data_IF_752886896631
#
_entry.id   IF_752886896631
#
_cell.length_a   1.000
_cell.length_b   1.000
_cell.length_c   1.000
_cell.angle_alpha   90.00
_cell.angle_beta   90.00
_cell.angle_gamma   90.00
#
_symmetry.space_group_name_H-M   'P 1'
#
loop_
_entity.id
_entity.type
_entity.pdbx_description
1 polymer ?
#
# COMPACT_ATOMS: atom_id res chain seq x y z
N UNK A 1 -13.36 3.77 2.75
CA UNK A 1 -12.08 3.77 2.21
C UNK A 1 -12.02 5.24 1.73
N UNK A 2 -10.47 5.30 2.38
CA UNK A 2 -9.88 6.51 2.71
C UNK A 2 -8.72 6.63 1.76
N UNK A 3 -8.48 7.98 1.01
CA UNK A 3 -7.07 7.99 0.70
C UNK A 3 -6.09 7.95 1.38
N UNK A 4 -4.92 7.38 0.54
CA UNK A 4 -3.54 6.62 1.53
C UNK A 4 -3.20 8.64 2.03
N UNK A 5 -2.74 8.81 2.87
CA UNK A 5 -1.67 9.44 3.50
C UNK A 5 -0.53 9.24 3.88
N UNK A 6 0.98 9.89 4.02
CA UNK A 6 2.07 9.33 4.59
C UNK A 6 1.97 9.40 6.30
N UNK A 7 0.92 10.02 6.55
CA UNK A 7 1.15 9.27 8.29
C UNK A 7 0.33 7.97 8.58
N UNK A 8 0.04 7.42 7.65
CA UNK A 8 -0.09 5.50 7.50
C UNK A 8 0.64 4.94 7.17
N UNK A 9 1.71 5.41 6.59
CA UNK A 9 2.32 4.60 5.88
C UNK A 9 3.57 3.64 7.16
N UNK A 10 3.20 3.84 8.68
CA UNK A 10 4.06 2.73 9.40
C UNK A 10 2.78 1.78 9.89
N UNK A 11 1.76 2.45 10.02
CA UNK A 11 0.48 1.46 10.17
C UNK A 11 0.11 0.50 8.62
N UNK A 12 0.37 1.17 7.46
CA UNK A 12 0.31 -0.10 6.13
C UNK A 12 1.67 -1.09 6.01
N UNK A 13 3.09 -0.59 7.13
CA UNK A 13 4.29 -1.57 6.97
C UNK A 13 3.67 -2.38 7.65
N UNK A 14 3.59 -2.31 8.57
CA UNK A 14 2.61 -3.17 9.99
C UNK A 14 2.03 -4.24 9.27
N UNK A 15 0.62 -3.55 9.14
CA UNK A 15 0.06 -4.73 7.97
C UNK A 15 0.19 -5.60 6.97
N UNK A 16 1.42 -4.93 6.32
CA UNK A 16 1.74 -5.54 5.33
C UNK A 16 2.34 -6.93 5.65
N UNK A 17 3.55 -6.51 6.44
CA UNK A 17 4.38 -7.31 7.03
C UNK A 17 3.19 -8.48 7.68
N UNK A 18 2.48 -8.14 8.86
CA UNK A 18 1.43 -9.09 9.19
C UNK A 18 0.77 -10.10 8.32
N UNK A 19 0.43 -9.10 7.21
CA UNK A 19 -0.84 -10.35 5.80
C UNK A 19 0.94 -11.47 5.27
N UNK A 20 1.54 -10.91 4.59
CA UNK A 20 2.44 -11.60 4.03
C UNK A 20 3.85 -12.16 5.03
N UNK A 21 3.54 -11.83 5.98
CA UNK A 21 4.42 -12.98 7.23
C UNK A 21 3.73 -14.16 7.36
N UNK A 22 2.33 -14.34 7.15
CA UNK A 22 1.37 -15.07 7.35
C UNK A 22 1.40 -16.40 5.81
N UNK A 23 1.34 -17.61 6.56
CA UNK A 23 1.14 -18.46 5.01
C UNK A 23 0.21 -18.17 4.02
N UNK A 24 0.19 -18.07 2.61
CA UNK A 24 1.04 -19.10 2.02
C UNK A 24 2.24 -18.10 1.81
N UNK A 25 2.59 -16.51 1.96
CA UNK A 25 3.57 -16.20 1.51
C UNK A 25 5.37 -16.57 2.79
N UNK A 26 5.07 -16.30 3.95
CA UNK A 26 5.59 -16.74 5.00
C UNK A 26 6.55 -15.64 4.82
N UNK A 27 6.73 -14.56 4.10
CA UNK A 27 7.79 -13.36 3.81
C UNK A 27 8.55 -13.27 5.21
N UNK A 28 9.77 -13.04 5.21
CA UNK A 28 10.70 -12.46 6.18
C UNK A 28 11.07 -10.90 6.18
N UNK A 29 10.10 -10.03 6.41
CA UNK A 29 10.64 -8.71 6.01
C UNK A 29 11.07 -7.94 7.19
N UNK A 30 11.94 -7.64 7.33
CA UNK A 30 12.49 -6.41 8.55
C UNK A 30 11.73 -5.22 7.95
N UNK A 31 11.11 -4.38 9.39
CA UNK A 31 10.15 -3.33 9.00
C UNK A 31 10.88 -2.46 8.43
N UNK A 32 12.39 -1.55 8.46
CA UNK A 32 12.86 -0.56 7.43
C UNK A 32 12.67 -1.05 6.35
N UNK A 33 12.71 -2.27 6.08
CA UNK A 33 12.70 -3.13 4.31
C UNK A 33 11.36 -2.76 3.94
N UNK A 34 10.19 -3.11 4.81
CA UNK A 34 9.18 -2.86 4.01
C UNK A 34 8.44 -1.33 4.03
N UNK A 35 9.22 -0.52 4.66
CA UNK A 35 8.90 0.93 4.68
C UNK A 35 9.13 1.16 3.72
N UNK A 36 10.78 1.27 3.34
CA UNK A 36 11.60 1.42 2.00
C UNK A 36 10.86 0.97 0.98
N UNK A 37 10.40 -0.53 1.03
CA UNK A 37 9.71 -0.99 -0.61
C UNK A 37 8.25 -0.33 -0.37
N UNK A 38 7.46 0.00 0.60
CA UNK A 38 6.23 0.94 0.25
C UNK A 38 6.42 2.16 -0.02
N UNK A 39 7.56 2.56 0.52
CA UNK A 39 7.71 4.21 0.31
C UNK A 39 7.88 4.25 -1.31
N UNK A 40 8.92 3.14 -1.96
CA UNK A 40 9.02 3.30 -3.29
C UNK A 40 8.49 3.81 -4.79
N UNK A 41 6.91 3.13 -4.27
CA UNK A 41 5.72 3.24 -4.88
C UNK A 41 4.97 4.67 -4.77
N UNK A 42 4.97 5.03 -3.09
CA UNK A 42 4.59 6.35 -2.54
C UNK A 42 5.51 7.64 -3.40
N UNK A 43 6.90 7.00 -3.21
CA UNK A 43 7.54 8.71 -4.18
C UNK A 43 7.40 8.37 -5.67
N UNK A 44 6.02 7.63 -6.28
CA UNK A 44 6.13 7.72 -7.43
C UNK A 44 5.06 9.00 -7.98
N UNK A 45 5.22 9.77 -8.99
CA UNK A 45 3.95 10.66 -9.38
C UNK A 45 3.21 10.62 -9.32
N UNK A 46 3.02 9.59 -10.44
CA UNK A 46 1.45 8.65 -10.46
C UNK A 46 0.72 7.90 -9.69
N UNK A 47 1.16 8.39 -7.96
CA UNK A 47 1.26 7.31 -6.81
C UNK A 47 -0.09 7.70 -6.66
N UNK A 48 -0.97 6.70 -6.29
CA UNK A 48 -2.74 6.98 -6.04
C UNK A 48 -2.67 5.63 -4.72
N UNK A 49 -2.66 5.67 -3.58
CA UNK A 49 -3.27 5.18 -2.53
C UNK A 49 -4.25 5.23 -1.83
N UNK A 50 -5.18 4.28 -1.69
CA UNK A 50 -5.87 3.85 -0.34
C UNK A 50 -5.78 3.20 0.44
N UNK A 51 -6.58 3.43 1.71
CA UNK A 51 -6.70 2.58 2.90
C UNK A 51 -7.84 2.27 3.23
N UNK A 52 -8.43 1.55 4.30
CA UNK A 52 -9.33 0.83 4.74
C UNK A 52 -9.20 1.15 6.56
N UNK A 53 -10.22 1.81 7.30
CA UNK A 53 -10.17 1.61 9.17
C UNK A 53 -11.71 1.00 9.16
N UNK A 54 -10.91 0.18 9.64
CA UNK A 54 -12.09 -0.68 10.66
C UNK A 54 -12.06 -0.29 12.25
N UNK A 55 -12.91 0.43 13.07
CA UNK A 55 -12.72 1.25 14.45
C UNK A 55 -11.31 1.81 14.97
N UNK A 56 -11.22 2.57 13.64
CA UNK A 56 -9.62 3.03 13.75
C UNK A 56 -8.52 2.61 13.35
N UNK A 57 -8.39 1.01 12.78
CA UNK A 57 -7.14 0.61 12.95
C UNK A 57 -7.25 0.34 11.33
N UNK A 58 -5.92 0.40 11.09
CA UNK A 58 -5.88 0.17 9.21
C UNK A 58 -5.75 -1.23 8.80
N UNK A 59 -6.50 -1.90 8.17
CA UNK A 59 -6.98 -3.40 8.16
C UNK A 59 -6.73 -3.68 6.51
N UNK A 60 -7.11 -2.95 5.60
CA UNK A 60 -6.37 -3.12 4.12
C UNK A 60 -5.79 -1.46 3.47
N UNK A 61 -5.05 -1.73 2.72
CA UNK A 61 -4.39 -1.23 1.55
C UNK A 61 -4.46 -1.22 0.19
N UNK A 62 -4.83 -0.63 -0.77
CA UNK A 62 -4.44 -0.44 -1.88
C UNK A 62 -3.54 0.51 -2.42
N UNK A 63 -2.25 0.03 -3.02
CA UNK A 63 -1.36 0.72 -3.82
C UNK A 63 -1.16 0.39 -4.96
N UNK A 64 -0.98 2.13 -6.23
CA UNK A 64 -1.41 1.46 -6.77
C UNK A 64 -1.20 3.09 -7.72
N UNK A 65 -1.09 3.20 -9.09
CA UNK A 65 -0.79 4.49 -9.62
C UNK A 65 -2.04 4.68 -10.92
N UNK A 66 -1.77 5.81 -11.27
CA UNK A 66 -2.78 6.24 -12.04
C UNK A 66 -2.20 6.71 -13.57
N UNK A 67 -2.76 6.48 -14.63
CA UNK A 67 -1.98 6.62 -15.80
C UNK A 67 -2.57 6.84 -16.99
N UNK A 68 -2.48 8.23 -17.65
CA UNK A 68 -3.75 8.34 -18.67
C UNK A 68 -3.73 7.90 -19.81
N UNK A 69 -4.78 7.49 -20.02
CA UNK A 69 -5.05 6.76 -21.50
C UNK A 69 -5.92 7.39 -22.88
N UNK A 70 -6.28 6.72 -23.58
CA UNK A 70 -7.04 7.38 -24.43
C UNK A 70 -8.19 7.43 -24.81
N UNK A 71 -9.19 7.03 -23.86
CA UNK A 71 -10.09 7.37 -23.61
C UNK A 71 -10.36 7.78 -21.64
N UNK A 72 -9.85 8.06 -20.75
CA UNK A 72 -9.18 8.91 -19.72
C UNK A 72 -8.44 8.15 -19.24
N UNK A 73 -8.14 7.61 -17.83
CA UNK A 73 -7.35 7.40 -16.83
C UNK A 73 -7.41 5.76 -16.23
N UNK A 74 -6.09 4.90 -16.56
CA UNK A 74 -6.26 3.65 -16.12
C UNK A 74 -5.64 3.69 -14.63
N UNK A 75 -5.86 3.11 -13.49
CA UNK A 75 -5.43 2.84 -12.32
C UNK A 75 -4.85 0.94 -12.58
N UNK A 76 -3.66 1.16 -12.11
CA UNK A 76 -2.70 0.03 -11.70
C UNK A 76 -2.51 -0.44 -10.54
N UNK A 77 -2.89 -1.27 -10.13
CA UNK A 77 -2.62 -1.82 -9.12
C UNK A 77 -1.10 -2.60 -8.80
N UNK A 78 -0.41 -1.79 -7.82
CA UNK A 78 1.07 -2.52 -8.00
C UNK A 78 1.14 -3.22 -6.50
N UNK A 79 0.05 -2.84 -5.49
CA UNK A 79 0.82 -3.83 -4.35
C UNK A 79 -0.99 -3.51 -3.88
N UNK A 80 -1.17 -4.62 -2.56
CA UNK A 80 -2.50 -5.00 -1.68
C UNK A 80 -2.91 -5.72 -1.23
N UNK A 81 -2.91 -5.80 0.18
CA UNK A 81 -3.11 -6.37 1.67
C UNK A 81 -4.19 -6.18 2.51
#
# INVERSE_FOLDING_TARGET
MDQFNIVDIDECTELMMDVFGREPWCDQWEFEQAKTYLMEFVNCVSFRGYVIKDMGKLVAACFGRKKTYWQGDEYYIDEFF
#
